data_IF_756587844082
#
_entry.id   IF_756587844082
#
_cell.length_a   1.000
_cell.length_b   1.000
_cell.length_c   1.000
_cell.angle_alpha   90.00
_cell.angle_beta   90.00
_cell.angle_gamma   90.00
#
_symmetry.space_group_name_H-M   'P 1'
#
loop_
_entity.id
_entity.type
_entity.pdbx_description
1 polymer ?
#
# COMPACT_ATOMS: atom_id res chain seq x y z
N UNK A 1 14.26 31.97 13.97
CA UNK A 1 13.34 31.54 14.68
C UNK A 1 13.11 31.78 16.00
N UNK A 2 12.16 31.72 16.62
CA UNK A 2 11.63 31.43 17.98
C UNK A 2 11.58 30.05 18.58
N UNK A 3 12.15 29.99 19.76
CA UNK A 3 11.74 29.23 21.00
C UNK A 3 11.25 29.21 22.21
N UNK A 4 10.60 28.42 22.85
CA UNK A 4 9.56 28.50 23.85
C UNK A 4 10.33 27.62 25.10
N UNK A 5 11.18 28.06 25.59
CA UNK A 5 11.75 26.88 26.05
C UNK A 5 11.97 25.53 25.38
N UNK A 6 11.56 24.40 25.83
CA UNK A 6 11.82 23.26 25.27
C UNK A 6 9.99 22.64 24.80
N UNK A 7 9.06 23.73 24.92
CA UNK A 7 7.65 22.94 24.65
C UNK A 7 7.55 23.66 23.16
N UNK A 8 8.16 24.52 22.57
CA UNK A 8 7.73 25.42 21.19
C UNK A 8 9.00 25.77 20.70
N UNK A 9 8.69 25.37 19.51
CA UNK A 9 9.91 26.05 18.37
C UNK A 9 9.07 25.84 16.60
N UNK A 10 9.35 27.91 16.78
CA UNK A 10 8.58 27.92 15.16
C UNK A 10 9.73 28.88 14.14
N UNK A 11 9.79 27.60 13.53
CA UNK A 11 10.52 27.65 12.40
C UNK A 11 9.50 28.96 11.42
N UNK A 12 11.07 30.10 11.08
CA UNK A 12 10.03 31.37 9.87
C UNK A 12 11.23 30.99 8.47
N UNK A 13 10.67 30.73 7.49
CA UNK A 13 11.25 30.30 6.43
C UNK A 13 10.97 31.84 5.73
N UNK A 14 11.87 32.24 4.52
CA UNK A 14 11.88 33.06 3.58
C UNK A 14 11.17 32.26 2.56
N UNK A 15 10.17 33.26 1.99
CA UNK A 15 9.62 32.84 0.56
C UNK A 15 8.45 32.04 0.09
N UNK A 16 8.49 31.23 -0.77
CA UNK A 16 7.18 30.57 -0.84
C UNK A 16 8.05 28.65 -0.60
N UNK A 17 8.27 28.10 0.64
CA UNK A 17 8.54 27.07 0.54
C UNK A 17 7.81 26.39 0.18
N UNK A 18 7.88 25.10 -1.40
CA UNK A 18 7.08 24.24 -1.24
C UNK A 18 7.10 23.10 -0.02
N UNK A 19 5.99 22.30 -0.29
CA UNK A 19 5.57 21.17 0.84
C UNK A 19 6.63 20.58 1.02
N UNK A 20 7.01 19.89 0.90
CA UNK A 20 8.38 18.75 1.25
C UNK A 20 8.97 19.12 1.64
N UNK A 21 9.39 20.61 2.01
CA UNK A 21 9.80 21.43 3.28
C UNK A 21 9.08 20.40 4.66
N UNK A 22 7.95 20.80 4.63
CA UNK A 22 7.27 20.19 5.80
C UNK A 22 7.64 18.76 6.17
N UNK A 23 7.36 18.10 5.45
CA UNK A 23 7.63 16.33 5.35
C UNK A 23 8.87 16.67 5.74
N UNK A 24 9.91 16.77 5.39
CA UNK A 24 11.41 16.77 5.70
C UNK A 24 11.74 17.28 6.90
N UNK A 25 11.35 18.57 7.39
CA UNK A 25 11.60 18.78 8.74
C UNK A 25 10.75 18.35 9.57
N UNK A 26 9.44 18.11 9.54
CA UNK A 26 8.78 17.11 11.01
C UNK A 26 9.38 15.75 10.90
N UNK A 27 10.07 15.24 10.01
CA UNK A 27 10.91 14.09 9.92
C UNK A 27 12.12 14.21 10.39
N UNK A 28 12.75 15.25 10.51
CA UNK A 28 14.23 15.95 11.20
C UNK A 28 13.74 16.06 12.56
N UNK A 29 12.90 17.11 13.22
CA UNK A 29 12.67 17.68 14.03
C UNK A 29 11.34 16.58 15.13
N UNK A 30 11.27 17.29 15.70
CA UNK A 30 10.22 16.86 17.32
C UNK A 30 9.14 17.60 16.63
N UNK A 31 8.63 17.09 15.37
CA UNK A 31 6.80 17.19 14.79
C UNK A 31 5.88 17.93 15.68
N UNK A 32 6.04 17.32 17.45
CA UNK A 32 4.44 17.60 18.31
C UNK A 32 5.26 18.89 18.70
N UNK A 33 6.36 19.36 18.79
CA UNK A 33 6.10 20.42 19.01
C UNK A 33 7.08 21.88 18.09
N UNK A 34 7.30 21.37 17.22
CA UNK A 34 6.98 22.45 15.59
C UNK A 34 5.89 23.33 15.34
N UNK A 35 6.38 24.56 14.96
CA UNK A 35 5.98 24.82 14.50
C UNK A 35 6.51 25.35 12.78
N UNK A 36 5.37 25.40 11.32
CA UNK A 36 6.57 25.81 10.33
C UNK A 36 5.27 26.89 9.83
N UNK A 37 6.42 28.26 9.18
CA UNK A 37 5.58 29.19 8.40
C UNK A 37 6.76 29.85 7.70
N UNK A 38 6.33 29.95 6.75
CA UNK A 38 6.91 30.79 5.21
C UNK A 38 6.57 32.32 5.18
N UNK A 39 6.98 32.93 3.68
CA UNK A 39 6.71 34.03 4.00
C UNK A 39 6.89 34.81 5.07
N UNK A 40 8.24 34.59 5.95
CA UNK A 40 8.72 35.25 7.07
C UNK A 40 9.90 36.38 5.93
N UNK A 41 10.07 37.41 7.32
CA UNK A 41 11.15 38.27 6.85
C UNK A 41 11.90 38.88 5.31
N UNK A 42 11.78 37.34 4.73
CA UNK A 42 11.97 38.23 3.24
C UNK A 42 11.26 37.06 2.22
N UNK A 43 11.18 37.70 0.55
CA UNK A 43 10.48 37.12 -0.57
C UNK A 43 11.32 36.87 -1.54
N UNK A 44 12.23 35.82 -1.58
CA UNK A 44 13.03 35.45 -2.52
C UNK A 44 12.26 34.86 -3.81
N UNK A 45 10.93 34.05 -3.76
CA UNK A 45 10.22 33.62 -4.67
C UNK A 45 10.02 32.38 -4.02
N UNK A 46 9.46 31.44 -4.63
CA UNK A 46 9.50 30.11 -4.64
C UNK A 46 11.23 29.70 -4.03
N UNK A 47 10.99 28.22 -3.39
CA UNK A 47 12.37 27.49 -2.59
C UNK A 47 12.15 26.37 -3.30
N UNK A 48 12.47 25.87 -3.92
CA UNK A 48 11.92 24.31 -4.89
C UNK A 48 12.65 23.44 -3.97
N UNK A 49 12.19 22.41 -3.40
CA UNK A 49 13.05 21.15 -3.03
C UNK A 49 13.43 20.32 -3.92
N UNK A 50 14.18 18.98 -4.24
CA UNK A 50 15.44 18.34 -5.15
C UNK A 50 13.92 18.03 -5.99
N UNK A 51 13.33 17.29 -5.48
CA UNK A 51 12.28 16.82 -6.60
C UNK A 51 11.53 17.56 -7.40
N UNK A 52 11.22 18.76 -6.76
CA UNK A 52 10.09 19.87 -7.82
C UNK A 52 11.10 20.33 -8.08
N UNK A 53 12.43 20.69 -7.82
CA UNK A 53 13.37 20.91 -8.98
C UNK A 53 13.72 20.01 -10.22
N UNK A 54 13.87 18.82 -9.76
CA UNK A 54 13.73 17.70 -10.83
C UNK A 54 12.88 17.75 -11.43
N UNK A 55 11.53 17.95 -11.07
CA UNK A 55 10.13 17.85 -12.07
C UNK A 55 9.91 18.95 -13.12
N UNK A 56 10.42 20.47 -12.69
CA UNK A 56 10.14 21.57 -13.18
C UNK A 56 9.05 22.14 -13.36
N UNK A 57 8.36 23.24 -14.07
CA UNK A 57 7.37 23.80 -13.83
C UNK A 57 7.58 25.08 -12.98
N UNK A 58 6.31 25.60 -12.69
CA UNK A 58 6.33 26.84 -11.93
C UNK A 58 7.32 27.29 -10.94
N UNK A 59 7.15 26.26 -9.89
CA UNK A 59 7.79 27.03 -8.73
C UNK A 59 9.50 26.68 -8.73
N UNK A 60 9.72 25.71 -9.81
CA UNK A 60 11.11 25.53 -10.18
C UNK A 60 11.73 26.50 -11.18
N UNK A 61 11.03 26.58 -11.97
CA UNK A 61 11.35 27.39 -13.27
C UNK A 61 10.87 28.69 -13.17
N UNK A 62 9.74 28.97 -14.14
CA UNK A 62 9.30 29.54 -14.70
C UNK A 62 9.16 31.00 -13.45
N UNK A 63 8.84 30.78 -11.96
CA UNK A 63 8.49 31.82 -11.05
C UNK A 63 9.77 32.89 -11.09
N UNK A 64 10.63 32.23 -11.40
CA UNK A 64 12.05 32.86 -11.10
C UNK A 64 12.58 34.33 -11.49
N UNK A 65 11.59 34.31 -13.28
CA UNK A 65 11.64 35.82 -13.70
C UNK A 65 10.36 36.70 -13.12
N UNK A 66 9.65 36.39 -12.66
CA UNK A 66 8.59 37.46 -11.66
C UNK A 66 9.63 38.10 -10.28
N UNK A 67 10.11 37.05 -9.48
CA UNK A 67 11.04 37.04 -8.85
C UNK A 67 12.21 37.95 -9.49
N UNK A 68 12.49 38.51 -10.25
CA UNK A 68 14.05 38.82 -11.03
C UNK A 68 15.25 38.14 -10.33
N UNK A 69 14.61 36.60 -10.22
CA UNK A 69 15.85 35.96 -10.18
C UNK A 69 16.89 35.55 -11.35
N UNK A 70 17.92 35.33 -11.55
CA UNK A 70 19.05 35.15 -12.26
C UNK A 70 18.93 33.95 -13.09
N UNK A 71 18.53 32.73 -12.45
CA UNK A 71 18.01 31.12 -12.68
C UNK A 71 17.54 30.33 -11.55
N UNK A 72 17.78 29.53 -12.23
CA UNK A 72 17.38 27.89 -10.93
C UNK A 72 17.99 28.52 -10.09
N UNK A 73 17.98 27.88 -8.87
CA UNK A 73 18.12 26.99 -8.01
C UNK A 73 19.37 25.65 -8.32
N UNK A 74 20.52 25.52 -7.14
CA UNK A 74 21.25 24.42 -7.51
C UNK A 74 21.01 23.22 -6.63
N UNK A 75 20.80 22.11 -7.27
CA UNK A 75 20.34 20.99 -6.77
C UNK A 75 20.22 20.38 -5.31
N UNK A 76 21.09 21.84 -4.45
CA UNK A 76 21.96 21.66 -3.12
C UNK A 76 20.59 22.35 -2.19
N UNK A 77 20.14 23.46 -2.95
CA UNK A 77 19.07 24.50 -2.46
C UNK A 77 18.33 23.78 -1.02
N UNK A 78 17.43 22.31 -1.56
CA UNK A 78 17.02 21.56 -0.17
C UNK A 78 18.00 21.56 1.67
N UNK A 79 19.05 20.89 0.88
CA UNK A 79 20.11 20.71 1.48
C UNK A 79 20.50 21.69 2.27
N UNK A 80 20.78 22.75 2.02
CA UNK A 80 21.14 24.01 2.75
C UNK A 80 20.29 24.49 3.49
N UNK A 81 18.75 24.68 3.06
CA UNK A 81 17.76 25.26 3.91
C UNK A 81 17.78 23.65 5.10
N UNK A 82 17.36 22.47 4.55
CA UNK A 82 17.17 22.04 5.92
C UNK A 82 18.72 22.14 7.05
N UNK A 83 19.80 22.01 6.18
CA UNK A 83 20.49 22.35 7.43
C UNK A 83 20.75 23.01 8.24
N UNK A 84 20.43 24.52 7.67
CA UNK A 84 20.44 25.83 8.28
C UNK A 84 19.15 25.81 9.43
N UNK A 85 18.25 25.46 9.06
CA UNK A 85 17.13 25.11 10.20
C UNK A 85 17.66 24.01 11.09
N UNK A 86 17.87 22.25 11.26
CA UNK A 86 18.73 21.89 11.54
C UNK A 86 19.73 23.08 12.89
N UNK A 87 20.86 23.22 11.98
CA UNK A 87 21.91 24.03 12.97
C UNK A 87 21.07 24.91 13.68
N UNK A 88 19.74 25.80 13.24
CA UNK A 88 19.42 26.61 14.49
C UNK A 88 18.60 25.72 15.58
N UNK A 89 17.90 24.78 15.10
CA UNK A 89 17.43 23.96 15.80
C UNK A 89 17.86 23.69 17.20
N UNK A 90 19.06 22.87 16.55
CA UNK A 90 19.86 22.18 18.05
C UNK A 90 19.38 20.90 18.57
N UNK A 91 19.88 20.12 19.28
CA UNK A 91 20.00 18.63 19.21
C UNK A 91 18.65 18.61 20.69
N UNK A 92 18.06 19.72 20.68
CA UNK A 92 16.68 19.63 21.85
C UNK A 92 15.17 19.31 20.85
N UNK A 93 15.74 19.88 19.89
CA UNK A 93 14.26 19.79 18.99
C UNK A 93 14.46 18.52 17.84
N UNK A 94 15.42 17.84 18.15
CA UNK A 94 15.72 16.55 17.09
C UNK A 94 14.65 15.29 17.12
N UNK A 95 13.92 14.68 16.32
CA UNK A 95 13.28 13.79 16.48
C UNK A 95 14.09 12.90 17.38
N UNK A 96 13.21 12.16 18.13
CA UNK A 96 13.52 10.65 18.90
C UNK A 96 13.76 10.08 17.68
N UNK A 97 14.77 8.88 17.80
CA UNK A 97 14.91 7.56 16.94
C UNK A 97 13.77 7.09 16.63
N UNK A 98 12.52 6.48 17.58
CA UNK A 98 11.54 5.97 16.92
C UNK A 98 10.08 6.84 16.98
N UNK A 99 10.41 8.01 16.72
CA UNK A 99 9.03 9.13 16.36
C UNK A 99 8.28 8.62 15.12
N UNK A 100 7.09 8.41 15.35
CA UNK A 100 6.55 8.43 14.00
C UNK A 100 6.13 9.38 13.65
N UNK A 101 6.09 9.15 12.53
CA UNK A 101 5.66 9.94 11.45
C UNK A 101 4.46 10.84 11.55
N UNK A 102 4.26 12.55 11.04
CA UNK A 102 3.21 12.82 11.31
C UNK A 102 2.08 12.45 10.60
N UNK A 103 0.96 12.11 11.13
CA UNK A 103 -0.04 11.52 10.31
C UNK A 103 -1.30 12.69 9.97
N UNK A 104 -0.79 13.66 9.70
CA UNK A 104 -1.49 14.46 8.74
C UNK A 104 -0.80 14.54 7.61
N UNK A 105 0.46 14.19 7.28
CA UNK A 105 1.35 13.93 6.11
C UNK A 105 1.18 12.84 5.32
N UNK A 106 -0.01 11.68 5.76
CA UNK A 106 -0.88 10.46 5.37
C UNK A 106 -1.89 11.07 4.90
N UNK A 107 -2.35 10.84 3.61
CA UNK A 107 -4.08 11.36 2.80
C UNK A 107 -5.04 9.85 3.98
N UNK A 108 -5.73 10.34 4.06
CA UNK A 108 -6.80 10.00 5.05
C UNK A 108 -7.04 8.72 3.98
N UNK A 109 -7.88 7.72 5.24
CA UNK A 109 -7.44 6.09 4.29
C UNK A 109 -8.93 6.32 3.67
N UNK A 110 -8.60 5.36 2.66
CA UNK A 110 -10.12 5.07 1.99
C UNK A 110 -11.12 4.29 2.25
N UNK A 111 -10.50 3.99 3.73
CA UNK A 111 -11.18 2.46 3.87
C UNK A 111 -12.73 2.41 4.35
N UNK A 112 -12.93 3.69 5.31
CA UNK A 112 -14.32 4.07 5.65
C UNK A 112 -15.35 4.41 4.63
N UNK A 113 -14.62 4.70 3.07
CA UNK A 113 -15.14 5.22 1.83
C UNK A 113 -15.30 3.69 1.44
N UNK A 114 -14.25 2.78 1.16
CA UNK A 114 -14.70 1.34 0.76
C UNK A 114 -16.21 0.25 1.17
N UNK A 115 -15.76 0.21 2.54
CA UNK A 115 -16.95 -0.33 3.50
C UNK A 115 -18.24 0.11 2.99
N UNK A 116 -18.72 1.29 3.01
CA UNK A 116 -19.84 2.09 2.93
C UNK A 116 -20.56 1.80 1.10
N UNK A 117 -19.61 1.78 0.42
CA UNK A 117 -20.20 1.90 -0.97
C UNK A 117 -19.71 0.35 -1.63
N UNK A 118 -18.98 -0.58 -1.07
CA UNK A 118 -18.56 -1.70 -1.48
C UNK A 118 -19.73 -3.03 -2.38
N UNK A 119 -20.63 -2.84 -1.51
CA UNK A 119 -21.86 -3.44 -1.55
C UNK A 119 -22.77 -2.73 -3.17
N UNK A 120 -22.75 -1.59 -3.56
CA UNK A 120 -23.39 -0.58 -4.47
C UNK A 120 -22.28 -0.71 -5.53
N UNK A 121 -21.08 -1.46 -5.60
CA UNK A 121 -19.83 -1.47 -6.40
C UNK A 121 -20.34 -2.87 -6.92
N UNK A 122 -20.36 -3.87 -6.11
CA UNK A 122 -20.89 -4.72 -6.40
C UNK A 122 -22.23 -5.30 -7.59
N UNK A 123 -23.28 -4.57 -6.92
CA UNK A 123 -24.17 -4.31 -7.29
C UNK A 123 -24.11 -3.92 -8.78
N UNK A 124 -23.40 -3.73 -9.25
CA UNK A 124 -23.41 -2.64 -10.67
C UNK A 124 -22.27 -3.62 -11.57
N UNK A 125 -21.85 -4.89 -10.74
CA UNK A 125 -21.55 -5.72 -11.69
C UNK A 125 -21.79 -6.82 -12.90
N UNK A 126 -21.43 -7.24 -13.84
CA UNK A 126 -21.92 -8.37 -14.20
C UNK A 126 -22.17 -9.93 -13.69
N UNK A 127 -23.60 -10.43 -13.90
CA UNK A 127 -24.07 -11.35 -13.45
C UNK A 127 -23.52 -12.31 -12.94
N UNK A 128 -22.45 -12.25 -14.15
CA UNK A 128 -21.03 -13.88 -13.67
C UNK A 128 -19.69 -13.58 -12.32
N UNK A 129 -19.62 -11.94 -12.28
CA UNK A 129 -18.71 -11.47 -11.29
C UNK A 129 -19.74 -11.80 -10.35
N UNK A 130 -20.55 -11.17 -10.32
CA UNK A 130 -21.47 -11.29 -9.02
C UNK A 130 -21.62 -12.40 -8.34
N UNK A 131 -21.77 -13.45 -9.03
CA UNK A 131 -21.80 -15.15 -8.60
C UNK A 131 -20.50 -15.32 -7.77
N UNK A 132 -19.29 -15.19 -8.83
CA UNK A 132 -18.11 -15.09 -7.91
C UNK A 132 -18.13 -14.17 -7.00
N UNK A 133 -18.62 -13.10 -6.70
CA UNK A 133 -18.14 -12.43 -5.66
C UNK A 133 -19.58 -13.06 -4.42
N UNK A 134 -20.19 -13.54 -4.32
CA UNK A 134 -21.33 -14.49 -3.89
C UNK A 134 -20.55 -16.01 -3.48
N UNK A 135 -19.99 -16.26 -4.04
CA UNK A 135 -19.19 -17.44 -3.81
C UNK A 135 -18.47 -17.32 -2.70
N UNK A 136 -17.43 -16.02 -3.20
CA UNK A 136 -16.67 -15.66 -2.38
C UNK A 136 -16.61 -15.56 -0.81
N UNK A 137 -17.82 -14.32 -0.97
CA UNK A 137 -18.56 -14.14 0.47
C UNK A 137 -18.87 -15.64 1.48
N UNK A 138 -20.00 -16.37 0.78
CA UNK A 138 -20.25 -18.19 1.17
C UNK A 138 -18.90 -18.80 2.03
N UNK A 139 -18.31 -18.94 1.27
CA UNK A 139 -16.86 -19.40 1.74
C UNK A 139 -15.89 -18.50 3.01
N UNK A 140 -15.74 -17.40 2.18
CA UNK A 140 -15.12 -16.22 3.50
C UNK A 140 -15.58 -16.63 5.14
N UNK A 141 -16.42 -16.50 5.00
CA UNK A 141 -17.19 -16.72 6.44
C UNK A 141 -16.67 -17.49 7.23
N UNK A 142 -16.13 -18.38 6.72
CA UNK A 142 -15.55 -19.87 7.76
C UNK A 142 -14.14 -19.67 7.63
N UNK A 143 -13.35 -18.56 6.65
CA UNK A 143 -12.05 -19.03 6.48
C UNK A 143 -11.11 -18.40 7.53
N UNK A 144 -10.47 -18.93 7.97
CA UNK A 144 -9.22 -18.60 8.74
C UNK A 144 -7.99 -17.64 7.96
N UNK A 145 -7.16 -16.80 8.48
CA UNK A 145 -6.01 -15.98 8.40
C UNK A 145 -5.79 -16.54 7.15
N UNK A 146 -5.02 -15.90 5.95
CA UNK A 146 -4.65 -16.94 4.97
C UNK A 146 -2.78 -15.89 4.88
N UNK A 147 -2.90 -15.57 5.75
CA UNK A 147 -1.44 -14.58 5.79
C UNK A 147 -0.99 -14.58 7.29
N UNK A 148 -0.26 -14.96 8.58
CA UNK A 148 -0.27 -14.93 9.86
C UNK A 148 1.46 -15.10 9.91
N UNK A 149 2.84 -15.26 9.14
CA UNK A 149 4.20 -15.03 9.32
C UNK A 149 4.44 -14.70 7.61
N UNK A 150 5.69 -13.71 7.39
CA UNK A 150 6.27 -14.09 6.07
C UNK A 150 7.44 -15.27 6.24
N UNK A 151 8.02 -15.66 5.67
CA UNK A 151 9.51 -15.98 5.66
C UNK A 151 10.44 -14.88 5.53
N UNK A 152 11.58 -15.35 6.62
CA UNK A 152 12.27 -14.24 6.25
C UNK A 152 13.27 -13.92 4.80
N UNK A 153 12.90 -14.74 3.96
CA UNK A 153 13.65 -14.70 2.84
C UNK A 153 12.58 -14.14 1.57
N UNK A 154 13.73 -13.31 0.94
CA UNK A 154 13.53 -12.97 -0.63
C UNK A 154 11.92 -12.27 -1.27
N UNK A 155 11.53 -10.92 -0.44
CA UNK A 155 10.65 -10.26 -0.62
C UNK A 155 10.80 -8.86 -0.37
N UNK A 156 11.05 -8.02 -1.30
CA UNK A 156 10.63 -6.49 -1.33
C UNK A 156 9.64 -6.21 -0.65
N UNK A 157 10.10 -4.88 -0.26
CA UNK A 157 9.25 -4.27 0.92
C UNK A 157 9.15 -2.94 0.01
N UNK A 158 7.94 -2.54 -0.75
CA UNK A 158 7.72 -1.23 -1.05
C UNK A 158 6.06 -0.85 -0.76
N UNK A 159 5.85 0.73 -0.33
CA UNK A 159 5.23 1.53 -0.42
C UNK A 159 4.25 1.57 -1.60
N UNK A 160 2.74 0.73 -1.85
CA UNK A 160 1.80 0.54 -2.90
C UNK A 160 0.48 0.61 -2.35
N UNK A 161 -0.46 1.12 -3.01
CA UNK A 161 -1.83 1.09 -3.11
C UNK A 161 -2.51 -0.34 -2.42
N UNK A 162 -3.10 -0.47 -0.91
CA UNK A 162 -3.89 -1.41 -0.66
C UNK A 162 -5.30 -1.80 -0.90
N UNK A 163 -5.79 -2.93 -0.37
CA UNK A 163 -7.20 -3.17 -0.54
C UNK A 163 -8.12 -1.93 -0.48
N UNK A 164 -7.96 -0.50 -0.07
CA UNK A 164 -8.69 0.46 -0.23
C UNK A 164 -8.21 1.66 -0.96
N UNK A 165 -6.89 1.43 -1.25
CA UNK A 165 -5.98 2.61 -2.36
C UNK A 165 -5.33 3.39 -1.47
N UNK A 166 -4.96 3.32 -0.26
CA UNK A 166 -4.20 3.68 0.75
C UNK A 166 -2.50 2.92 0.32
N UNK A 167 -1.65 4.12 0.58
CA UNK A 167 -0.42 4.44 0.34
C UNK A 167 0.66 3.39 1.59
N UNK A 168 0.61 1.80 1.40
CA UNK A 168 1.07 1.16 2.57
C UNK A 168 2.41 0.59 1.99
N UNK A 169 3.33 -0.05 3.29
CA UNK A 169 4.06 -1.05 3.04
C UNK A 169 3.79 -2.55 2.91
N UNK A 170 3.84 -3.10 1.98
CA UNK A 170 3.67 -4.54 1.41
C UNK A 170 4.47 -5.27 1.39
N UNK A 171 4.47 -7.00 0.98
CA UNK A 171 5.61 -7.36 0.49
C UNK A 171 5.41 -7.89 -0.62
N UNK A 172 6.04 -7.88 -1.73
CA UNK A 172 6.16 -8.04 -3.54
C UNK A 172 6.94 -8.68 -4.01
N UNK A 173 6.48 -9.06 -5.11
CA UNK A 173 7.33 -9.79 -6.01
C UNK A 173 7.41 -9.13 -7.29
N UNK A 174 8.31 -8.95 -8.71
CA UNK A 174 8.24 -8.45 -9.61
C UNK A 174 8.22 -9.66 -10.57
N UNK A 175 7.98 -9.54 -12.08
CA UNK A 175 8.46 -10.32 -13.03
C UNK A 175 9.70 -9.55 -13.82
N UNK A 176 10.61 -9.63 -12.52
CA UNK A 176 12.03 -9.03 -13.15
C UNK A 176 12.74 -10.15 -13.38
N UNK A 177 13.02 -11.36 -12.66
CA UNK A 177 13.42 -12.83 -13.00
C UNK A 177 12.58 -13.83 -13.01
N UNK A 178 12.55 -14.36 -13.61
CA UNK A 178 12.10 -16.06 -13.30
C UNK A 178 12.10 -16.45 -11.88
N UNK A 179 11.40 -16.96 -11.51
CA UNK A 179 11.79 -17.70 -10.23
C UNK A 179 11.72 -16.74 -8.92
N UNK A 180 11.85 -15.49 -8.82
CA UNK A 180 11.70 -14.64 -8.12
C UNK A 180 10.09 -14.83 -6.85
N UNK A 181 10.18 -15.06 -5.30
CA UNK A 181 9.06 -15.87 -4.87
C UNK A 181 9.20 -14.98 -3.59
N UNK A 182 7.85 -15.02 -3.11
CA UNK A 182 7.73 -14.46 -1.93
C UNK A 182 6.81 -15.73 -1.01
N UNK A 183 7.35 -16.39 0.31
CA UNK A 183 6.77 -17.10 0.75
C UNK A 183 6.55 -16.75 2.42
N UNK A 184 5.20 -17.37 2.76
CA UNK A 184 4.22 -17.01 4.16
C UNK A 184 3.81 -18.15 4.84
N UNK A 185 3.07 -18.26 5.79
CA UNK A 185 2.68 -19.74 6.38
C UNK A 185 1.07 -18.64 6.50
N UNK A 186 -0.29 -19.72 6.11
CA UNK A 186 -1.34 -19.20 6.73
C UNK A 186 -1.64 -19.96 8.29
N UNK A 187 -2.43 -19.13 9.26
CA UNK A 187 -2.93 -19.56 10.34
C UNK A 187 -3.59 -21.30 10.37
N UNK A 188 -2.97 -21.98 11.45
CA UNK A 188 -3.71 -23.22 11.05
C UNK A 188 -5.58 -23.17 11.51
N UNK A 189 -5.52 -24.51 11.21
CA UNK A 189 -7.80 -24.40 11.01
C UNK A 189 -8.20 -24.01 12.15
N UNK A 190 -7.33 -24.30 13.52
CA UNK A 190 -7.99 -23.99 14.66
C UNK A 190 -9.45 -25.20 15.13
N UNK A 191 -9.82 -26.17 14.24
CA UNK A 191 -11.14 -27.04 14.42
C UNK A 191 -11.69 -26.74 13.99
N UNK A 192 -11.49 -25.93 12.32
CA UNK A 192 -12.58 -25.94 11.21
C UNK A 192 -11.91 -26.86 10.56
N UNK A 193 -12.96 -27.83 9.58
CA UNK A 193 -13.31 -28.61 9.00
C UNK A 193 -12.88 -28.44 7.41
N UNK A 194 -12.63 -27.64 7.53
CA UNK A 194 -12.25 -26.81 5.58
C UNK A 194 -11.26 -25.95 5.85
N UNK A 195 -10.39 -26.17 4.90
CA UNK A 195 -9.14 -25.19 4.62
C UNK A 195 -9.58 -24.25 3.85
N UNK A 196 -9.81 -23.13 3.97
CA UNK A 196 -10.48 -21.63 3.64
C UNK A 196 -9.88 -20.44 4.40
N UNK A 197 -9.23 -19.90 3.35
CA UNK A 197 -8.16 -18.96 3.56
C UNK A 197 -8.41 -17.58 3.17
N UNK A 198 -8.22 -16.67 3.49
CA UNK A 198 -8.40 -15.07 3.39
C UNK A 198 -7.16 -14.60 3.41
N UNK A 199 -6.83 -13.80 2.44
CA UNK A 199 -5.89 -12.39 2.88
C UNK A 199 -5.82 -11.45 1.87
N UNK A 200 -5.68 -10.53 2.34
CA UNK A 200 -5.47 -8.96 1.28
C UNK A 200 -4.10 -8.59 0.61
N UNK A 201 -4.10 -8.27 -0.69
CA UNK A 201 -3.13 -8.65 -1.43
C UNK A 201 -3.53 -7.58 -2.69
N UNK A 202 -2.72 -7.70 -3.72
CA UNK A 202 -2.94 -6.80 -4.99
C UNK A 202 -1.96 -7.71 -5.62
N UNK A 203 -2.27 -7.47 -7.09
CA UNK A 203 -2.09 -7.75 -8.53
C UNK A 203 -1.60 -6.27 -9.42
N UNK A 204 -0.82 -6.46 -10.51
CA UNK A 204 -0.59 -4.76 -10.89
C UNK A 204 0.32 -4.83 -12.30
N UNK A 205 0.36 -3.95 -12.95
CA UNK A 205 1.07 -3.89 -14.34
C UNK A 205 0.57 -4.66 -15.02
N UNK A 206 -0.91 -4.11 -15.84
CA UNK A 206 -1.49 -5.12 -16.52
C UNK A 206 -1.05 -4.92 -18.11
N UNK A 207 -0.24 -3.61 -18.21
CA UNK A 207 -0.02 -3.50 -19.57
C UNK A 207 1.11 -3.82 -20.25
N UNK A 208 2.06 -4.38 -19.29
CA UNK A 208 3.39 -5.32 -19.44
C UNK A 208 3.07 -7.26 -19.73
N UNK A 209 3.67 -7.64 -20.68
CA UNK A 209 4.12 -8.70 -20.88
C UNK A 209 3.46 -9.95 -20.30
N UNK A 210 2.86 -10.66 -20.25
CA UNK A 210 1.61 -11.52 -19.43
C UNK A 210 2.81 -13.06 -19.73
N UNK A 211 3.01 -12.91 -18.52
CA UNK A 211 3.63 -15.17 -17.83
C UNK A 211 3.14 -15.42 -16.86
N UNK A 212 2.43 -14.38 -15.91
CA UNK A 212 1.54 -14.73 -14.94
C UNK A 212 2.66 -15.10 -13.56
N UNK A 213 1.72 -15.20 -12.21
CA UNK A 213 2.37 -15.88 -11.26
C UNK A 213 1.86 -17.33 -11.09
N UNK A 214 2.68 -18.20 -10.26
CA UNK A 214 2.34 -19.20 -9.58
C UNK A 214 1.97 -19.72 -8.20
N UNK A 215 0.78 -19.85 -7.44
CA UNK A 215 0.87 -20.24 -6.35
C UNK A 215 1.20 -21.19 -5.57
N UNK A 216 2.33 -22.17 -5.07
CA UNK A 216 2.12 -22.84 -4.55
C UNK A 216 1.76 -23.27 -3.22
N UNK A 217 1.14 -24.65 -3.00
CA UNK A 217 0.50 -24.99 -1.30
C UNK A 217 1.28 -26.13 -1.19
N UNK A 218 2.05 -25.25 -0.25
CA UNK A 218 2.81 -26.88 0.31
C UNK A 218 4.05 -27.71 -0.82
N UNK A 219 4.51 -27.02 -1.80
CA UNK A 219 5.46 -27.57 -3.00
C UNK A 219 4.19 -28.68 -4.00
N UNK A 220 3.21 -29.06 -3.92
CA UNK A 220 2.67 -30.20 -3.95
C UNK A 220 1.10 -29.66 -5.13
N UNK A 221 0.82 -28.60 -4.65
CA UNK A 221 -0.28 -28.24 -5.75
C UNK A 221 0.33 -26.64 -6.11
N UNK A 222 0.18 -26.37 -7.62
CA UNK A 222 0.09 -24.87 -7.65
C UNK A 222 -0.93 -24.40 -8.51
N UNK A 223 -1.31 -23.15 -8.63
CA UNK A 223 -2.47 -22.43 -9.29
C UNK A 223 -1.45 -21.58 -9.82
N UNK A 224 -1.66 -21.52 -11.42
CA UNK A 224 -1.83 -20.47 -12.49
C UNK A 224 -2.69 -19.57 -12.28
N UNK A 225 -2.71 -17.90 -12.25
CA UNK A 225 -3.02 -16.77 -11.96
C UNK A 225 -2.00 -15.85 -12.57
N UNK A 226 -2.97 -14.68 -12.94
CA UNK A 226 -2.19 -13.30 -13.69
C UNK A 226 -3.50 -12.34 -13.11
N UNK A 227 -2.44 -10.95 -13.34
CA UNK A 227 -3.23 -9.37 -13.69
C UNK A 227 -5.09 -9.98 -13.96
N UNK A 228 -5.64 -9.44 -12.88
CA UNK A 228 -7.52 -8.80 -13.30
C UNK A 228 -7.43 -7.78 -12.44
N UNK A 229 -8.69 -7.19 -13.26
CA UNK A 229 -9.04 -5.57 -12.41
C UNK A 229 -11.13 -6.44 -12.04
N UNK A 230 -10.89 -7.77 -12.40
CA UNK A 230 -12.43 -8.09 -12.21
C UNK A 230 -12.59 -9.56 -11.41
N UNK A 231 -13.45 -9.53 -10.25
CA UNK A 231 -13.47 -11.05 -9.48
C UNK A 231 -13.38 -12.24 -10.40
N UNK A 232 -12.60 -12.96 -10.43
CA UNK A 232 -12.09 -14.04 -10.97
C UNK A 232 -11.56 -15.11 -9.79
N UNK A 233 -11.77 -16.30 -10.60
CA UNK A 233 -11.29 -17.10 -9.78
C UNK A 233 -10.16 -18.42 -10.78
N UNK A 234 -9.37 -18.97 -10.21
CA UNK A 234 -8.45 -19.81 -10.76
C UNK A 234 -8.48 -21.27 -10.03
N UNK A 235 -7.90 -22.46 -10.23
CA UNK A 235 -7.80 -23.77 -9.96
C UNK A 235 -6.46 -24.70 -10.57
N UNK A 236 -6.06 -25.63 -9.48
CA UNK A 236 -4.82 -26.25 -9.60
C UNK A 236 -5.50 -27.30 -10.92
N UNK A 237 -4.42 -27.98 -11.96
CA UNK A 237 -4.94 -28.86 -12.58
C UNK A 237 -5.95 -29.55 -12.60
N UNK A 238 -6.27 -29.78 -11.29
CA UNK A 238 -7.03 -31.55 -11.11
C UNK A 238 -8.81 -30.03 -10.47
N UNK A 239 -8.60 -29.11 -10.32
CA UNK A 239 -9.91 -28.06 -10.00
C UNK A 239 -10.32 -28.90 -8.52
N UNK A 240 -9.33 -28.77 -7.99
CA UNK A 240 -9.53 -29.06 -6.58
C UNK A 240 -9.24 -28.13 -5.44
N UNK A 241 -7.99 -27.40 -5.59
CA UNK A 241 -8.34 -26.33 -4.94
C UNK A 241 -8.09 -24.91 -6.04
N UNK A 242 -8.78 -23.90 -4.93
CA UNK A 242 -9.35 -22.82 -5.83
C UNK A 242 -8.59 -21.44 -5.40
N UNK A 243 -8.50 -21.09 -6.07
CA UNK A 243 -7.93 -19.39 -5.62
C UNK A 243 -8.89 -18.15 -6.37
N UNK A 244 -10.06 -17.50 -5.21
CA UNK A 244 -10.64 -16.89 -5.75
C UNK A 244 -10.10 -15.43 -5.94
N UNK A 245 -9.93 -13.69 -6.09
CA UNK A 245 -9.96 -12.98 -6.20
C UNK A 245 -10.93 -12.04 -6.24
N UNK A 246 -11.07 -11.32 -5.41
CA UNK A 246 -11.95 -9.83 -5.44
C UNK A 246 -11.60 -8.94 -5.03
N UNK A 247 -11.21 -8.21 -6.72
CA UNK A 247 -10.54 -6.78 -6.21
C UNK A 247 -11.67 -5.60 -5.27
N UNK A 248 -10.76 -5.02 -4.32
CA UNK A 248 -11.94 -3.94 -3.70
C UNK A 248 -11.13 -2.14 -4.34
N UNK A 249 -10.20 -2.18 -4.91
CA UNK A 249 -9.78 -0.89 -4.93
C UNK A 249 -9.00 -1.39 -6.36
N UNK A 250 -8.95 -0.86 -8.21
CA UNK A 250 -8.73 -0.60 -8.48
C UNK A 250 -8.16 0.66 -9.39
N UNK A 251 -7.00 0.56 -10.69
CA UNK A 251 -6.50 1.99 -11.18
C UNK A 251 -7.00 1.21 -12.89
N UNK A 252 -6.22 2.03 -13.79
CA UNK A 252 -5.89 1.46 -15.16
C UNK A 252 -4.91 0.02 -15.31
N UNK A 253 -3.97 0.17 -14.42
CA UNK A 253 -2.90 -1.04 -14.32
C UNK A 253 -3.27 -2.34 -13.30
N UNK A 254 -3.37 -1.68 -11.75
CA UNK A 254 -3.52 -2.30 -10.63
C UNK A 254 -5.09 -2.95 -10.43
N UNK A 255 -4.84 -3.67 -9.60
CA UNK A 255 -6.04 -4.12 -8.96
C UNK A 255 -5.38 -4.49 -7.44
N UNK A 256 -5.80 -4.31 -6.35
CA UNK A 256 -6.17 -4.45 -4.85
C UNK A 256 -7.23 -5.03 -4.49
N UNK A 257 -7.75 -6.34 -3.41
CA UNK A 257 -8.73 -6.71 -2.69
C UNK A 257 -7.98 -7.95 -1.65
N UNK A 258 -8.89 -8.73 -1.91
CA UNK A 258 -9.14 -10.02 -0.86
C UNK A 258 -8.83 -11.52 -1.70
N UNK A 259 -8.09 -11.76 -1.63
CA UNK A 259 -7.83 -13.83 -1.90
C UNK A 259 -8.88 -14.53 -1.03
N UNK A 260 -9.18 -15.77 -1.67
CA UNK A 260 -9.79 -16.77 -1.02
C UNK A 260 -8.83 -17.74 -1.35
N UNK A 261 -8.01 -18.61 -0.64
CA UNK A 261 -7.73 -19.91 -1.10
C UNK A 261 -8.55 -20.97 -0.21
N UNK A 262 -8.98 -21.81 -1.46
CA UNK A 262 -9.61 -23.25 -0.80
C UNK A 262 -8.80 -24.63 -1.39
N UNK A 263 -8.45 -24.70 -0.02
CA UNK A 263 -7.64 -26.12 0.00
C UNK A 263 -8.37 -27.81 0.86
N UNK A 264 -9.05 -28.31 -0.45
CA UNK A 264 -10.10 -29.52 0.72
C UNK A 264 -9.14 -30.50 1.16
N UNK A 265 -9.50 -30.83 2.86
CA UNK A 265 -9.32 -32.26 3.28
C UNK A 265 -7.36 -31.34 3.61
N UNK A 266 -7.42 -30.30 3.87
CA UNK A 266 -6.47 -29.78 4.88
C UNK A 266 -6.60 -30.60 6.36
N UNK A 267 -4.92 -30.76 6.47
CA UNK A 267 -5.37 -31.07 8.11
C UNK A 267 -5.58 -30.18 9.41
N UNK A 268 -6.55 -29.84 10.34
CA UNK A 268 -6.72 -28.77 11.05
C UNK A 268 -5.37 -27.88 11.91
N UNK A 269 -4.39 -28.96 12.27
CA UNK A 269 -3.37 -29.38 12.80
C UNK A 269 -1.98 -28.32 12.35
N UNK A 270 -1.50 -28.37 11.00
CA UNK A 270 -0.57 -27.82 10.48
C UNK A 270 -1.00 -26.77 10.04
N UNK A 271 -0.23 -25.72 9.77
CA UNK A 271 0.20 -24.50 9.48
C UNK A 271 0.10 -25.18 7.94
N UNK A 272 -0.65 -24.26 6.82
CA UNK A 272 -0.05 -24.06 5.35
C UNK A 272 1.08 -23.04 4.73
N UNK A 273 2.03 -24.13 4.30
CA UNK A 273 3.16 -23.15 3.98
C UNK A 273 2.60 -22.26 2.27
N UNK A 274 2.82 -20.94 2.10
CA UNK A 274 2.28 -20.50 0.48
C UNK A 274 3.52 -19.96 0.19
N UNK A 275 3.76 -19.90 -1.29
CA UNK A 275 4.60 -19.44 -2.17
C UNK A 275 4.35 -19.04 -3.45
N UNK A 276 3.93 -17.67 -3.45
CA UNK A 276 4.13 -17.13 -5.29
C UNK A 276 5.03 -16.47 -5.51
N UNK A 277 5.42 -16.98 -7.32
CA UNK A 277 6.34 -17.32 -7.77
C UNK A 277 6.18 -16.51 -9.20
N UNK A 278 6.90 -15.53 -9.47
CA UNK A 278 7.35 -15.03 -10.87
C UNK A 278 7.43 -16.27 -12.17
N UNK A 279 6.66 -16.31 -13.39
CA UNK A 279 6.83 -17.03 -14.25
C UNK A 279 7.19 -16.51 -15.63
N UNK A 280 7.81 -14.98 -14.73
CA UNK A 280 7.98 -13.96 -16.22
C UNK A 280 9.55 -13.13 -15.83
N UNK A 281 10.31 -12.71 -16.89
CA UNK A 281 11.05 -11.65 -16.65
C UNK A 281 11.61 -10.26 -17.66
N UNK A 282 11.98 -9.57 -16.71
CA UNK A 282 12.15 -8.31 -17.13
C UNK A 282 10.33 -7.43 -17.40
N UNK A 283 9.69 -8.14 -16.58
CA UNK A 283 8.22 -7.19 -16.79
C UNK A 283 7.94 -6.18 -15.48
N UNK A 284 7.37 -5.72 -15.41
CA UNK A 284 7.20 -4.74 -14.29
C UNK A 284 5.73 -5.24 -14.00
N UNK A 285 5.09 -6.54 -13.99
CA UNK A 285 4.26 -7.10 -13.51
C UNK A 285 4.00 -7.64 -12.06
N UNK A 286 3.62 -7.28 -10.77
CA UNK A 286 3.68 -7.43 -9.56
C UNK A 286 2.61 -8.43 -8.96
N UNK A 287 3.26 -9.01 -7.63
CA UNK A 287 2.43 -9.25 -6.97
C UNK A 287 2.51 -8.93 -5.93
N UNK A 288 1.51 -8.44 -4.54
CA UNK A 288 1.55 -8.46 -3.26
C UNK A 288 1.12 -8.90 -1.98
N UNK A 289 1.41 -8.57 -1.32
CA UNK A 289 0.23 -9.53 0.29
C UNK A 289 0.51 -7.82 0.90
N UNK A 290 -0.82 -7.77 2.01
CA UNK A 290 -0.70 -6.35 2.65
C UNK A 290 0.22 -7.07 4.04
N UNK A 291 1.10 -6.00 4.44
CA UNK A 291 2.01 -6.83 5.96
C UNK A 291 1.11 -6.57 7.07
N UNK A 292 0.32 -5.72 7.14
CA UNK A 292 -1.02 -5.82 8.32
C UNK A 292 -2.41 -6.46 7.28
N UNK A 293 -2.87 -7.86 8.16
CA UNK A 293 -3.79 -8.11 7.46
C UNK A 293 -4.97 -7.73 8.60
N UNK A 294 -4.91 -7.61 9.98
CA UNK A 294 -5.95 -7.27 10.78
C UNK A 294 -7.29 -8.10 10.63
N UNK A 295 -6.65 -9.45 10.69
CA UNK A 295 -8.20 -10.68 11.29
C UNK A 295 -7.96 -10.75 12.36
N UNK A 296 -9.69 -11.30 12.76
CA UNK A 296 -10.64 -11.24 12.38
C UNK A 296 -11.55 -10.26 11.84
N UNK A 297 -10.80 -9.06 12.54
CA UNK A 297 -11.87 -7.76 12.15
C UNK A 297 -12.12 -7.19 10.67
N UNK A 298 -10.85 -7.41 10.00
CA UNK A 298 -11.02 -6.69 8.58
C UNK A 298 -12.10 -8.11 7.98
N UNK A 299 -12.43 -9.27 7.87
CA UNK A 299 -12.95 -10.08 7.39
C UNK A 299 -14.33 -9.88 7.99
N UNK A 300 -14.52 -9.89 9.10
CA UNK A 300 -16.04 -9.63 9.54
C UNK A 300 -16.67 -7.96 8.88
N UNK A 301 -15.65 -7.11 8.51
CA UNK A 301 -16.14 -5.74 8.15
C UNK A 301 -16.05 -5.84 6.44
N UNK A 302 -15.26 -7.26 5.73
CA UNK A 302 -15.57 -7.31 4.54
C UNK A 302 -17.14 -8.27 4.25
N UNK A 303 -17.46 -8.92 4.67
CA UNK A 303 -18.51 -9.93 4.89
C UNK A 303 -19.93 -9.18 5.07
N UNK A 304 -19.75 -7.61 6.20
CA UNK A 304 -20.68 -6.93 6.37
C UNK A 304 -20.91 -6.18 4.89
N UNK A 305 -19.58 -6.02 4.34
CA UNK A 305 -19.87 -4.82 3.29
C UNK A 305 -20.15 -5.53 1.98
N UNK A 306 -20.19 -6.87 2.02
CA UNK A 306 -20.80 -7.56 0.94
C UNK A 306 -22.12 -8.08 1.14
N UNK A 307 -22.74 -8.13 2.18
CA UNK A 307 -23.93 -8.18 2.63
C UNK A 307 -24.82 -7.22 1.85
N UNK A 308 -25.40 -7.27 0.81
CA UNK A 308 -26.75 -6.35 0.38
C UNK A 308 -28.26 -6.41 0.86
N UNK A 309 -28.16 -5.30 1.24
CA UNK A 309 -30.00 -5.21 1.85
C UNK A 309 -30.74 -5.95 0.40
N UNK A 310 -30.22 -6.74 -0.70
CA UNK A 310 -30.87 -6.49 -2.04
C UNK A 310 -31.60 -8.34 -1.54
N UNK A 311 -31.06 -8.87 -0.58
CA UNK A 311 -30.98 -10.82 -0.37
C UNK A 311 -32.11 -10.80 0.48
N UNK A 312 -32.78 -9.80 0.98
CA UNK A 312 -33.79 -9.55 2.09
C UNK A 312 -35.52 -9.68 1.30
N UNK A 313 -35.74 -9.61 0.36
CA UNK A 313 -36.67 -9.87 0.03
C UNK A 313 -37.22 -11.19 -0.98
#
# INVERSE_FOLDING_TARGET
MWKFGDQLMMVFMAGEGCGDYSVLLNAKLDWRRLWLTAWSNDMPGYIPSRRVLEEGGYEAEFSQVYYAQPGRYLPEIQDVVVAGVDALAGPTFRAAADQKHPDFHRLPSGEELLWKNLANRVATLPSTQRKTVSRFRSLAANAANGCAQFRDDDSAASDWFNFCGDTVSRRFIRQESEGTEIRWTAESLKGRSSGLYVFSGGIGWQSQPAKGFELQVNDTTNIQFDITQEPTSWTDVNKTTELIFVPTWTSDEDASGFFLLRVPGWPAEKPLQLSVRSRGSGSQRWFAIDREQDFPDRLQKLLQALDSPSDRD
#
